data_IF_331382695444
#
_entry.id   IF_331382695444
#
_cell.length_a   1.000
_cell.length_b   1.000
_cell.length_c   1.000
_cell.angle_alpha   90.00
_cell.angle_beta   90.00
_cell.angle_gamma   90.00
#
_symmetry.space_group_name_H-M   'P 1'
#
loop_
_entity.id
_entity.type
_entity.pdbx_description
1 polymer ?
#
# COMPACT_ATOMS: atom_id res chain seq x y z
N UNK A 1 25.52 0.15 7.84
CA UNK A 1 25.57 1.12 6.32
C UNK A 1 24.70 0.48 5.30
N UNK A 2 23.40 -0.06 5.12
CA UNK A 2 22.59 -0.23 4.11
C UNK A 2 21.37 -0.02 4.36
N UNK A 3 21.08 0.31 5.45
CA UNK A 3 20.01 1.71 5.20
C UNK A 3 19.88 2.82 4.73
N UNK A 4 21.44 3.73 4.75
CA UNK A 4 21.69 4.38 3.76
C UNK A 4 21.55 4.02 2.32
N UNK A 5 21.45 3.32 1.79
CA UNK A 5 21.51 2.84 0.43
C UNK A 5 19.92 2.96 -0.27
N UNK A 6 18.81 2.66 0.78
CA UNK A 6 17.83 2.67 0.14
C UNK A 6 17.07 3.89 -0.03
N UNK A 7 17.96 4.89 0.72
CA UNK A 7 17.13 6.01 0.61
C UNK A 7 16.40 6.67 -0.84
N UNK A 8 17.71 6.80 -1.77
CA UNK A 8 16.98 7.70 -3.20
C UNK A 8 16.26 6.46 -3.32
N UNK A 9 15.82 5.35 -3.18
CA UNK A 9 15.09 4.62 -4.59
C UNK A 9 13.49 4.68 -3.03
N UNK A 10 13.92 4.71 -1.94
CA UNK A 10 12.59 5.22 -1.05
C UNK A 10 12.02 6.36 -0.73
N UNK A 11 12.65 7.61 -1.23
CA UNK A 11 12.15 8.77 -1.62
C UNK A 11 11.40 8.98 -3.01
N UNK A 12 11.84 7.68 -3.91
CA UNK A 12 10.76 8.27 -5.40
C UNK A 12 9.55 7.21 -4.44
N UNK A 13 9.79 6.61 -3.29
CA UNK A 13 8.25 5.82 -3.21
C UNK A 13 6.81 6.57 -2.61
N UNK A 14 7.93 7.90 -1.52
CA UNK A 14 7.68 8.76 -0.81
C UNK A 14 6.94 10.17 -1.57
N UNK A 15 7.74 9.88 -2.53
CA UNK A 15 7.13 10.99 -4.03
C UNK A 15 5.42 10.64 -4.35
N UNK A 16 5.99 9.41 -4.57
CA UNK A 16 4.67 8.84 -5.70
C UNK A 16 3.57 8.61 -4.76
N UNK A 17 3.63 8.00 -3.58
CA UNK A 17 2.75 8.24 -2.67
C UNK A 17 1.67 9.47 -1.42
N UNK A 18 2.79 10.78 -2.05
CA UNK A 18 2.23 12.20 -1.77
C UNK A 18 1.48 12.54 -2.85
N UNK A 19 1.97 11.99 -4.81
CA UNK A 19 0.53 12.20 -5.52
C UNK A 19 -0.42 11.85 -5.24
N UNK A 20 -0.88 10.92 -4.96
CA UNK A 20 -2.05 9.94 -4.48
C UNK A 20 -2.89 10.65 -3.39
N UNK A 21 -1.85 11.02 -2.88
CA UNK A 21 -2.70 11.81 -1.13
C UNK A 21 -3.16 12.88 -1.81
N UNK A 22 -2.34 13.60 -2.48
CA UNK A 22 -3.07 15.16 -3.29
C UNK A 22 -4.10 14.92 -4.09
N UNK A 23 -4.39 13.95 -4.77
CA UNK A 23 -5.53 13.57 -5.82
C UNK A 23 -5.00 13.79 -7.05
N UNK A 24 -3.68 13.55 -7.20
CA UNK A 24 -2.84 12.84 -8.64
C UNK A 24 -3.25 11.77 -8.64
N UNK A 25 -3.83 11.47 -10.25
CA UNK A 25 -4.38 10.41 -10.58
C UNK A 25 -3.85 10.40 -11.99
N UNK A 26 -3.14 10.88 -12.61
CA UNK A 26 -2.89 11.24 -13.76
C UNK A 26 -1.30 10.47 -14.28
N UNK A 27 -1.08 10.37 -15.45
CA UNK A 27 -0.38 9.55 -16.34
C UNK A 27 1.48 10.32 -15.17
N UNK A 28 1.28 11.08 -14.54
CA UNK A 28 2.36 11.57 -14.07
C UNK A 28 2.75 10.77 -12.88
N UNK A 29 1.73 10.40 -12.23
CA UNK A 29 1.43 9.69 -10.43
C UNK A 29 1.83 8.51 -11.35
N UNK A 30 1.40 7.78 -12.47
CA UNK A 30 1.31 6.45 -12.88
C UNK A 30 2.88 6.02 -13.11
N UNK A 31 3.36 7.09 -13.78
CA UNK A 31 5.12 6.97 -14.21
C UNK A 31 6.04 7.15 -13.09
N UNK A 32 5.65 8.25 -11.75
CA UNK A 32 6.12 8.27 -10.85
C UNK A 32 6.27 6.94 -9.69
N UNK A 33 4.96 6.33 -9.76
CA UNK A 33 4.77 4.49 -8.86
C UNK A 33 6.16 3.52 -10.11
N UNK A 34 6.06 3.61 -11.40
CA UNK A 34 6.66 3.02 -12.20
C UNK A 34 7.99 3.19 -12.26
N UNK A 35 8.55 4.24 -11.79
CA UNK A 35 9.86 5.07 -11.94
C UNK A 35 10.51 4.47 -10.28
N UNK A 36 9.36 4.70 -9.39
CA UNK A 36 9.88 4.26 -7.85
C UNK A 36 9.81 2.58 -7.91
N UNK A 37 9.17 1.79 -8.67
CA UNK A 37 9.58 0.47 -8.60
C UNK A 37 11.12 0.19 -9.17
N UNK A 38 11.12 0.81 -10.23
CA UNK A 38 12.20 0.69 -11.42
C UNK A 38 13.60 0.67 -10.49
N UNK A 39 13.42 1.98 -9.19
CA UNK A 39 14.36 1.93 -8.23
C UNK A 39 14.87 1.37 -7.30
N UNK A 40 13.22 0.54 -7.11
CA UNK A 40 13.21 0.06 -5.53
C UNK A 40 13.86 -1.35 -6.04
N UNK A 41 13.57 -2.17 -7.44
CA UNK A 41 13.94 -3.44 -7.53
C UNK A 41 15.11 -3.75 -8.32
N UNK A 42 15.02 -2.75 -9.33
CA UNK A 42 16.44 -2.78 -10.25
C UNK A 42 17.33 -2.27 -9.93
N UNK A 43 17.32 -1.25 -9.15
CA UNK A 43 18.56 -0.29 -9.10
C UNK A 43 18.99 -0.53 -7.49
N UNK A 44 18.00 -0.11 -6.29
CA UNK A 44 18.25 -0.98 -4.94
C UNK A 44 18.32 -2.25 -4.62
N UNK A 45 17.23 -3.41 -5.06
CA UNK A 45 17.14 -4.56 -4.87
C UNK A 45 18.38 -5.46 -5.34
N UNK A 46 18.87 -5.19 -6.68
CA UNK A 46 19.95 -5.76 -7.17
C UNK A 46 21.56 -4.78 -7.04
N UNK A 47 21.34 -3.92 -6.17
CA UNK A 47 22.50 -3.43 -5.66
C UNK A 47 23.67 -4.47 -4.63
N UNK A 48 24.46 -4.73 -5.34
CA UNK A 48 25.68 -5.35 -4.51
C UNK A 48 26.26 -4.84 -3.55
N UNK A 49 26.10 -5.46 -2.47
CA UNK A 49 27.11 -4.38 -1.22
C UNK A 49 27.45 -5.50 0.29
N UNK A 50 28.48 -5.30 0.54
CA UNK A 50 29.25 -6.47 1.55
C UNK A 50 27.92 -6.63 3.04
N UNK A 51 28.23 -7.48 3.59
CA UNK A 51 27.69 -7.45 4.95
C UNK A 51 28.20 -8.33 5.82
N UNK A 52 29.49 -7.82 6.45
CA UNK A 52 30.02 -9.15 7.16
C UNK A 52 31.07 -9.56 7.00
N UNK A 53 31.07 -10.51 5.93
CA UNK A 53 32.03 -11.84 5.51
C UNK A 53 31.36 -12.46 4.21
N UNK A 54 29.83 -11.63 3.67
CA UNK A 54 29.66 -12.04 2.52
C UNK A 54 28.88 -10.84 1.61
N UNK A 55 29.22 -11.23 0.04
CA UNK A 55 28.10 -10.00 -0.63
C UNK A 55 27.31 -10.79 -0.65
N UNK A 56 25.83 -9.65 -0.63
CA UNK A 56 24.16 -9.95 -0.90
C UNK A 56 23.75 -8.76 -2.19
N UNK A 57 22.79 -9.32 -3.02
CA UNK A 57 21.50 -8.27 -3.02
C UNK A 57 20.31 -8.95 -2.41
N UNK A 58 19.25 -7.69 -2.59
CA UNK A 58 18.23 -8.35 -2.09
C UNK A 58 17.19 -9.36 -2.99
N UNK A 59 17.36 -9.09 -4.27
CA UNK A 59 16.90 -10.01 -5.69
C UNK A 59 17.83 -10.91 -5.42
N UNK A 60 18.35 -11.47 -5.46
CA UNK A 60 19.21 -12.59 -5.42
C UNK A 60 18.06 -14.17 -4.38
N UNK A 61 17.27 -14.10 -4.35
CA UNK A 61 16.92 -14.98 -3.97
C UNK A 61 15.74 -15.57 -5.09
N UNK A 62 15.69 -14.82 -6.27
CA UNK A 62 14.82 -14.43 -7.26
C UNK A 62 15.33 -15.37 -8.11
N UNK A 63 16.58 -15.38 -8.13
CA UNK A 63 17.53 -16.74 -9.00
C UNK A 63 18.26 -17.37 -8.41
N UNK A 64 18.65 -19.16 -8.68
CA UNK A 64 19.76 -20.01 -7.97
C UNK A 64 20.43 -19.65 -8.42
N UNK A 65 21.00 -19.24 -9.51
CA UNK A 65 22.29 -18.91 -10.57
C UNK A 65 23.03 -17.64 -9.52
N UNK A 66 22.07 -16.57 -9.43
CA UNK A 66 22.78 -15.62 -8.74
C UNK A 66 23.06 -16.11 -7.13
N UNK A 67 22.03 -17.25 -6.51
CA UNK A 67 22.71 -17.49 -4.87
C UNK A 67 24.09 -18.32 -5.39
N UNK A 68 24.08 -19.36 -5.97
CA UNK A 68 25.09 -20.06 -6.30
C UNK A 68 26.63 -19.35 -6.49
N UNK A 69 26.50 -17.69 -7.20
CA UNK A 69 27.11 -17.18 -7.48
C UNK A 69 27.77 -16.28 -6.32
N UNK A 70 26.89 -16.03 -5.46
CA UNK A 70 27.17 -15.04 -4.15
C UNK A 70 27.82 -16.32 -3.00
N UNK A 71 27.14 -17.51 -2.87
CA UNK A 71 27.58 -18.52 -2.46
C UNK A 71 29.31 -18.63 -2.55
N UNK A 72 29.39 -18.94 -3.99
CA UNK A 72 30.64 -18.69 -4.58
C UNK A 72 32.07 -18.22 -4.03
N UNK A 73 31.50 -16.76 -4.42
CA UNK A 73 32.22 -15.61 -4.19
C UNK A 73 32.66 -15.28 -2.55
N UNK A 74 31.75 -15.45 -1.60
CA UNK A 74 31.73 -15.34 -0.08
C UNK A 74 31.89 -16.55 0.41
N UNK A 75 32.30 -17.91 0.19
CA UNK A 75 32.45 -19.07 0.83
C UNK A 75 31.61 -19.53 1.78
N UNK A 76 30.00 -18.93 1.86
CA UNK A 76 29.19 -19.33 2.55
C UNK A 76 28.77 -20.34 1.99
N UNK A 77 27.29 -20.69 2.96
CA UNK A 77 26.46 -21.84 2.19
C UNK A 77 24.90 -20.98 2.40
N UNK A 78 23.96 -21.92 1.60
CA UNK A 78 22.87 -21.16 1.15
C UNK A 78 22.29 -20.83 2.51
N UNK A 79 21.88 -21.50 3.38
CA UNK A 79 21.09 -20.66 4.55
C UNK A 79 21.42 -19.76 5.09
N UNK A 80 22.94 -19.37 5.40
CA UNK A 80 23.80 -18.68 5.65
C UNK A 80 23.42 -17.27 5.00
N UNK A 81 23.32 -17.62 3.61
CA UNK A 81 23.07 -16.21 2.89
C UNK A 81 21.66 -15.44 2.80
N UNK A 82 20.65 -16.79 2.84
CA UNK A 82 19.30 -16.54 3.03
C UNK A 82 19.41 -15.98 3.94
N UNK A 83 19.51 -16.24 5.28
CA UNK A 83 19.40 -15.25 6.40
C UNK A 83 19.96 -14.53 6.40
N UNK A 84 21.11 -14.05 6.03
CA UNK A 84 21.22 -12.28 5.66
C UNK A 84 20.67 -12.22 5.07
N UNK A 85 20.15 -12.10 3.49
CA UNK A 85 19.03 -11.47 2.79
C UNK A 85 17.47 -11.08 3.71
N UNK A 86 17.33 -12.08 4.15
CA UNK A 86 16.22 -11.94 4.80
C UNK A 86 16.13 -10.79 6.19
N UNK A 87 17.18 -10.69 6.72
CA UNK A 87 17.17 -9.69 7.55
C UNK A 87 17.84 -8.33 7.23
N UNK A 88 18.31 -8.47 5.72
CA UNK A 88 18.36 -7.12 5.32
C UNK A 88 16.67 -6.59 4.58
N UNK A 89 16.31 -7.62 4.06
CA UNK A 89 14.60 -7.65 4.03
C UNK A 89 14.19 -7.22 4.84
N UNK A 90 13.97 -7.35 5.55
CA UNK A 90 13.47 -7.00 7.43
C UNK A 90 13.51 -5.64 7.91
N UNK A 91 14.58 -5.19 7.96
CA UNK A 91 15.13 -3.84 8.14
C UNK A 91 15.01 -2.82 7.43
N UNK A 92 14.78 -3.01 6.05
CA UNK A 92 14.27 -2.04 5.15
C UNK A 92 13.12 -2.12 4.40
N UNK A 93 12.30 -3.19 5.00
CA UNK A 93 11.28 -3.61 4.70
C UNK A 93 10.58 -3.38 2.86
N UNK A 94 11.75 -4.68 2.63
CA UNK A 94 11.91 -4.47 1.39
C UNK A 94 10.58 -4.84 0.44
N UNK A 95 10.25 -6.34 0.88
CA UNK A 95 8.90 -7.02 0.51
C UNK A 95 7.97 -6.02 0.16
N UNK A 96 7.49 -5.26 1.04
CA UNK A 96 6.57 -4.16 1.51
C UNK A 96 6.63 -3.71 0.24
N UNK A 97 7.65 -2.73 0.53
CA UNK A 97 7.99 -1.70 -0.82
C UNK A 97 8.02 -2.03 -1.94
N UNK A 98 8.33 -3.54 -2.18
CA UNK A 98 8.30 -4.07 -3.51
C UNK A 98 7.05 -4.26 -4.12
N UNK A 99 6.25 -4.78 -3.52
CA UNK A 99 4.82 -5.38 -3.75
C UNK A 99 3.67 -3.75 -3.72
N UNK A 100 4.01 -2.99 -3.01
CA UNK A 100 3.27 -1.59 -2.82
C UNK A 100 3.52 -1.09 -4.23
N UNK A 101 4.68 -0.87 -4.73
CA UNK A 101 5.10 -0.02 -6.11
C UNK A 101 4.50 -0.97 -7.23
N UNK A 102 4.52 -2.43 -6.97
CA UNK A 102 4.14 -2.95 -7.50
C UNK A 102 2.65 -3.27 -8.27
N UNK A 103 1.47 -2.19 -7.44
CA UNK A 103 0.05 -2.69 -7.23
C UNK A 103 -0.04 -1.42 -7.70
N UNK A 104 0.51 -0.47 -7.34
CA UNK A 104 0.29 0.98 -7.12
C UNK A 104 0.70 1.64 -8.63
N UNK A 105 1.48 0.78 -9.33
CA UNK A 105 1.64 1.57 -10.65
C UNK A 105 0.71 0.99 -11.36
N UNK A 106 0.21 -0.15 -11.07
CA UNK A 106 -1.55 -0.66 -12.03
C UNK A 106 -2.00 0.33 -12.16
N UNK A 107 -2.45 0.43 -13.52
CA UNK A 107 -4.06 1.41 -13.87
C UNK A 107 -4.87 1.14 -13.46
N UNK A 108 -5.69 -0.35 -12.65
CA UNK A 108 -6.59 -0.42 -12.02
C UNK A 108 -6.28 0.02 -10.43
N UNK A 109 -4.95 0.21 -10.00
CA UNK A 109 -4.90 0.50 -8.63
C UNK A 109 -5.42 1.87 -8.68
N UNK A 110 -4.47 2.86 -9.15
CA UNK A 110 -5.35 4.43 -9.43
C UNK A 110 -6.52 4.49 -9.47
N UNK A 111 -6.89 3.82 -10.46
CA UNK A 111 -9.11 3.91 -10.42
C UNK A 111 -9.44 4.05 -8.91
N UNK A 112 -8.76 2.95 -8.23
CA UNK A 112 -9.29 2.82 -6.98
C UNK A 112 -9.10 4.10 -6.10
N UNK A 113 -7.96 4.55 -6.12
CA UNK A 113 -7.52 5.15 -5.16
C UNK A 113 -8.39 6.56 -5.37
N UNK A 114 -8.91 7.10 -6.99
CA UNK A 114 -9.09 7.80 -7.56
C UNK A 114 -10.58 8.14 -7.10
N UNK A 115 -11.30 6.80 -6.93
CA UNK A 115 -12.65 6.63 -6.39
C UNK A 115 -12.82 7.01 -5.06
N UNK A 116 -11.94 6.53 -4.59
CA UNK A 116 -12.09 6.88 -2.99
C UNK A 116 -11.91 8.09 -2.51
N UNK A 117 -10.70 8.70 -3.34
CA UNK A 117 -10.93 9.91 -3.22
C UNK A 117 -12.04 11.06 -3.72
N UNK A 118 -12.39 10.94 -4.85
CA UNK A 118 -13.13 11.70 -5.74
C UNK A 118 -14.30 11.51 -4.38
N UNK A 119 -14.56 10.32 -3.95
CA UNK A 119 -15.65 9.98 -3.65
C UNK A 119 -15.67 10.46 -2.29
N UNK A 120 -14.78 11.01 -1.57
CA UNK A 120 -14.70 11.81 -0.55
C UNK A 120 -14.79 13.33 -0.88
N UNK A 121 -14.70 13.71 -2.07
CA UNK A 121 -14.47 15.14 -2.65
C UNK A 121 -16.08 15.09 -2.62
N UNK A 122 -16.99 14.42 -3.54
CA UNK A 122 -18.81 14.61 -3.82
C UNK A 122 -19.19 14.31 -2.56
N UNK A 123 -18.83 13.67 -1.32
CA UNK A 123 -19.38 13.73 -0.29
C UNK A 123 -19.73 14.41 0.59
N UNK A 124 -17.93 15.85 0.85
CA UNK A 124 -18.01 17.04 0.89
C UNK A 124 -18.37 18.16 0.48
N UNK A 125 -19.40 18.09 -1.06
CA UNK A 125 -19.83 18.94 -1.36
C UNK A 125 -21.29 18.61 -1.40
N UNK A 126 -21.82 17.61 -0.84
CA UNK A 126 -23.01 17.39 -0.59
C UNK A 126 -23.67 16.42 -1.76
N UNK A 127 -22.73 15.88 -2.65
CA UNK A 127 -23.51 15.34 -3.69
C UNK A 127 -23.88 13.83 -2.79
N UNK A 128 -24.38 13.67 -2.36
CA UNK A 128 -24.59 12.52 -1.38
C UNK A 128 -24.74 11.03 -2.92
N UNK A 129 -25.31 11.06 -3.33
CA UNK A 129 -25.96 10.41 -4.26
C UNK A 129 -24.62 9.81 -5.18
N UNK A 130 -24.06 10.90 -6.09
CA UNK A 130 -23.13 10.09 -6.24
C UNK A 130 -21.74 9.89 -5.84
N UNK A 131 -21.53 10.25 -4.95
CA UNK A 131 -20.66 9.86 -3.48
C UNK A 131 -21.00 8.53 -3.02
N UNK A 132 -22.15 8.15 -2.74
CA UNK A 132 -22.55 6.69 -2.77
C UNK A 132 -22.24 5.42 -3.66
N UNK A 133 -22.75 6.41 -5.08
CA UNK A 133 -22.16 5.11 -5.87
C UNK A 133 -20.63 4.70 -6.25
N UNK A 134 -19.86 6.17 -6.02
CA UNK A 134 -18.26 5.84 -6.57
C UNK A 134 -17.71 5.41 -5.02
N UNK A 135 -17.95 5.49 -4.01
CA UNK A 135 -17.19 5.19 -2.96
C UNK A 135 -17.63 3.93 -2.77
N UNK A 136 -18.80 2.71 -3.02
CA UNK A 136 -18.98 1.64 -3.23
C UNK A 136 -18.37 1.11 -4.55
N UNK A 137 -18.51 1.35 -5.61
CA UNK A 137 -17.49 1.02 -6.63
C UNK A 137 -15.98 1.07 -6.31
N UNK A 138 -15.40 1.82 -5.32
CA UNK A 138 -13.96 2.26 -5.19
C UNK A 138 -13.52 1.51 -3.90
N UNK A 139 -14.55 1.46 -2.98
CA UNK A 139 -14.69 0.03 -1.67
C UNK A 139 -14.09 -1.49 -2.39
N UNK A 140 -15.38 -1.59 -3.58
CA UNK A 140 -15.29 -3.09 -4.08
C UNK A 140 -14.14 -3.28 -4.70
N UNK A 141 -13.70 -2.07 -5.89
CA UNK A 141 -12.32 -2.74 -6.21
C UNK A 141 -10.91 -2.68 -5.19
N UNK A 142 -11.19 -2.02 -4.11
CA UNK A 142 -10.12 -2.19 -2.77
C UNK A 142 -10.05 -3.29 -2.13
N UNK A 143 -11.47 -4.10 -2.05
CA UNK A 143 -11.80 -5.16 -1.49
C UNK A 143 -10.13 -6.44 -2.69
N UNK A 144 -10.51 -6.33 -4.07
CA UNK A 144 -10.08 -6.44 -4.80
C UNK A 144 -8.73 -6.79 -5.25
N UNK A 145 -8.04 -5.25 -4.65
CA UNK A 145 -6.92 -4.74 -4.48
C UNK A 145 -6.03 -5.74 -2.88
N UNK A 146 -6.56 -5.33 -1.92
CA UNK A 146 -5.93 -6.32 -0.80
C UNK A 146 -6.20 -7.87 -0.69
N UNK A 147 -6.91 -7.73 -1.60
CA UNK A 147 -7.01 -9.60 -1.57
C UNK A 147 -6.09 -10.01 -2.38
N UNK A 148 -5.86 -9.62 -3.62
CA UNK A 148 -4.64 -10.07 -4.44
C UNK A 148 -3.06 -9.50 -3.96
N UNK A 149 -3.05 -8.33 -3.04
CA UNK A 149 -1.59 -7.98 -2.42
C UNK A 149 -1.73 -8.12 -1.08
N UNK A 150 -1.60 -8.90 -0.33
CA UNK A 150 -2.10 -9.24 0.47
C UNK A 150 -1.27 -8.58 1.65
N UNK A 151 0.10 -8.51 1.45
CA UNK A 151 1.36 -7.46 2.14
C UNK A 151 0.87 -5.95 2.19
N UNK A 152 -0.31 -5.50 1.72
CA UNK A 152 -1.26 -4.13 1.62
C UNK A 152 -1.90 -4.14 3.01
N UNK A 153 -2.73 -5.32 3.73
CA UNK A 153 -2.75 -5.44 4.70
C UNK A 153 -2.34 -5.18 6.10
N UNK A 154 -1.13 -4.69 5.65
CA UNK A 154 -0.26 -4.66 7.04
C UNK A 154 0.33 -2.79 7.21
N UNK A 155 -0.22 -2.45 6.21
CA UNK A 155 0.02 -0.76 6.08
C UNK A 155 -0.85 -0.14 6.71
N UNK A 156 -0.27 0.28 7.82
CA UNK A 156 -1.30 1.50 8.48
C UNK A 156 -1.93 2.34 6.99
N UNK A 157 -1.43 3.39 6.52
CA UNK A 157 -2.04 4.12 5.37
C UNK A 157 -2.53 3.27 4.65
N UNK A 158 -2.88 1.95 4.16
CA UNK A 158 -3.46 1.28 3.08
C UNK A 158 -5.20 1.29 4.17
N UNK A 159 -4.83 0.37 5.63
CA UNK A 159 -6.09 0.20 6.21
C UNK A 159 -6.40 1.11 6.58
N UNK A 160 -6.42 2.61 7.19
CA UNK A 160 -6.83 3.47 7.00
C UNK A 160 -7.30 4.37 6.55
N UNK A 161 -7.35 4.19 5.22
CA UNK A 161 -7.88 4.75 3.77
C UNK A 161 -9.45 3.56 3.45
N UNK A 162 -9.27 2.54 3.83
CA UNK A 162 -10.25 1.65 3.90
C UNK A 162 -10.99 1.72 4.50
N UNK A 163 -10.53 1.85 5.98
CA UNK A 163 -11.89 2.18 7.37
C UNK A 163 -12.13 3.63 7.17
N UNK A 164 -11.25 4.42 6.45
CA UNK A 164 -12.01 5.77 6.32
C UNK A 164 -13.32 5.68 5.34
N UNK A 165 -12.91 5.28 3.80
CA UNK A 165 -13.52 5.09 2.92
C UNK A 165 -15.16 4.21 3.53
N UNK A 166 -15.05 3.44 4.08
CA UNK A 166 -16.24 2.64 5.24
C UNK A 166 -17.16 3.78 5.54
N UNK A 167 -16.26 4.74 6.57
CA UNK A 167 -17.02 5.52 7.45
C UNK A 167 -17.48 6.55 6.68
N UNK A 168 -16.89 7.09 5.78
CA UNK A 168 -17.73 8.42 5.10
C UNK A 168 -19.08 7.29 4.16
N UNK A 169 -19.07 6.08 3.40
CA UNK A 169 -19.99 5.52 3.02
C UNK A 169 -21.31 5.53 3.80
N UNK A 170 -20.85 4.75 5.20
CA UNK A 170 -21.91 3.96 5.98
C UNK A 170 -22.32 6.05 6.70
N UNK A 171 -21.54 6.99 6.80
CA UNK A 171 -22.55 8.12 6.78
C UNK A 171 -23.39 8.98 6.19
N UNK A 172 -23.22 8.35 5.10
CA UNK A 172 -23.80 8.71 3.73
C UNK A 172 -25.22 7.88 4.05
N UNK A 173 -25.75 6.65 4.04
CA UNK A 173 -26.68 5.92 4.10
C UNK A 173 -27.24 6.95 5.57
N UNK A 174 -26.79 7.01 6.41
CA UNK A 174 -27.41 7.92 7.46
C UNK A 174 -27.86 9.45 7.50
N UNK A 175 -26.83 10.42 6.82
CA UNK A 175 -27.95 11.51 6.09
C UNK A 175 -29.18 11.37 4.67
N UNK A 176 -28.77 10.13 3.86
CA UNK A 176 -30.03 9.67 3.11
C UNK A 176 -31.20 9.10 3.58
N UNK A 177 -30.74 8.60 5.17
CA UNK A 177 -32.17 7.86 6.00
C UNK A 177 -32.51 6.77 5.06
N UNK A 178 -31.40 6.17 4.72
CA UNK A 178 -31.39 4.91 3.54
C UNK A 178 -30.77 3.74 4.84
N UNK A 179 -31.68 2.22 4.86
CA UNK A 179 -30.96 1.13 5.46
C UNK A 179 -29.64 1.07 4.81
N UNK A 180 -29.14 0.38 5.46
CA UNK A 180 -27.45 0.33 5.56
C UNK A 180 -27.67 -1.26 5.49
N UNK A 181 -26.53 -2.12 3.90
CA UNK A 181 -27.03 -3.12 3.71
C UNK A 181 -26.39 -4.06 4.68
N UNK A 182 -26.35 -5.22 4.80
CA UNK A 182 -26.55 -6.46 5.56
C UNK A 182 -24.65 -6.32 5.81
N UNK A 183 -24.52 -7.01 6.94
CA UNK A 183 -22.70 -6.83 7.41
C UNK A 183 -22.32 -7.63 6.05
N UNK A 184 -23.01 -8.82 5.68
CA UNK A 184 -22.22 -9.64 4.88
C UNK A 184 -21.92 -8.83 3.04
N UNK A 185 -22.52 -7.43 2.95
CA UNK A 185 -22.58 -6.87 1.65
C UNK A 185 -21.74 -5.42 1.91
N UNK A 186 -21.52 -5.59 3.15
CA UNK A 186 -20.33 -4.39 3.45
C UNK A 186 -19.29 -4.71 2.77
N UNK A 187 -18.66 -3.59 1.83
CA UNK A 187 -17.33 -3.63 1.20
C UNK A 187 -16.48 -3.30 2.35
N UNK A 188 -15.27 -4.22 2.46
CA UNK A 188 -14.13 -4.56 3.42
C UNK A 188 -14.34 -4.89 5.21
N UNK A 189 -15.55 -5.29 5.40
CA UNK A 189 -16.03 -6.08 6.33
C UNK A 189 -14.84 -6.61 7.17
N UNK A 190 -14.26 -7.77 6.68
CA UNK A 190 -13.18 -8.38 6.78
C UNK A 190 -12.07 -7.27 7.55
N UNK A 191 -11.64 -6.30 6.34
CA UNK A 191 -11.08 -5.49 7.29
C UNK A 191 -11.04 -4.69 8.26
N UNK A 192 -12.19 -4.12 8.49
CA UNK A 192 -12.95 -3.39 9.57
C UNK A 192 -12.94 -4.36 10.91
N UNK A 193 -13.02 -5.39 10.78
CA UNK A 193 -13.17 -6.61 11.78
C UNK A 193 -11.80 -6.78 12.53
N UNK A 194 -11.07 -6.94 11.38
CA UNK A 194 -9.68 -7.21 12.06
C UNK A 194 -9.06 -5.85 12.64
N UNK A 195 -9.58 -4.91 12.14
CA UNK A 195 -8.83 -3.35 13.00
C UNK A 195 -10.07 -2.97 13.55
N UNK A 196 -10.76 -3.87 14.32
CA UNK A 196 -11.59 -3.08 14.83
C UNK A 196 -10.87 -2.44 16.59
N UNK A 197 -9.27 -2.87 17.10
CA UNK A 197 -9.11 -2.12 17.85
C UNK A 197 -8.32 -0.86 17.71
N UNK A 198 -8.44 -0.18 15.99
CA UNK A 198 -8.18 1.36 15.45
C UNK A 198 -9.70 1.86 15.20
N UNK A 199 -10.51 1.79 14.79
CA UNK A 199 -11.90 1.75 14.58
C UNK A 199 -11.90 3.19 15.94
N UNK A 200 -11.95 2.89 16.88
CA UNK A 200 -12.08 3.90 17.62
C UNK A 200 -11.71 5.12 17.48
N UNK A 201 -10.47 5.33 16.93
CA UNK A 201 -9.77 6.18 17.31
C UNK A 201 -10.14 7.08 16.34
N UNK A 202 -9.90 6.15 14.64
CA UNK A 202 -10.69 7.03 13.62
C UNK A 202 -11.87 6.96 13.53
N UNK A 203 -12.84 6.78 14.37
CA UNK A 203 -14.03 7.71 14.37
C UNK A 203 -14.17 8.49 15.32
N UNK A 204 -13.41 8.84 16.25
CA UNK A 204 -12.96 10.35 16.88
C UNK A 204 -12.41 11.20 15.62
N UNK A 205 -11.25 10.73 15.23
CA UNK A 205 -10.95 11.79 14.27
C UNK A 205 -12.40 12.31 13.10
N UNK A 206 -12.71 10.94 12.54
CA UNK A 206 -13.98 11.35 11.61
C UNK A 206 -14.82 12.15 11.91
N UNK A 207 -15.44 11.87 13.67
CA UNK A 207 -16.44 12.70 14.29
C UNK A 207 -15.88 14.06 14.10
N UNK A 208 -14.79 14.38 14.72
CA UNK A 208 -13.97 15.56 14.99
C UNK A 208 -14.17 16.65 13.47
N UNK A 209 -13.79 15.50 12.00
CA UNK A 209 -14.07 16.15 11.42
C UNK A 209 -15.25 16.54 10.13
N UNK A 210 -16.38 15.56 10.62
CA UNK A 210 -17.51 15.33 9.86
C UNK A 210 -18.53 15.30 10.94
N UNK A 211 -18.58 15.14 11.98
CA UNK A 211 -19.69 15.51 12.89
C UNK A 211 -20.70 16.54 13.24
N UNK A 212 -21.94 16.46 13.29
CA UNK A 212 -22.33 17.20 13.35
C UNK A 212 -22.38 17.23 14.69
N UNK A 213 -22.43 18.80 15.41
CA UNK A 213 -22.85 19.49 16.60
C UNK A 213 -24.54 19.05 16.71
#
# INVERSE_FOLDING_TARGET
RSIFRSYPARSQLDYADALHREGQFDETTRKAWDDAHHDWVEVFGKMRFQTGDCEIFLEASSSDDAMEQLMKASAITRPRLEQEIDQYHKVTNYRYWRTKAHSEKQVNTSAVHRDLYEGEQLFKANELEAAQELLESGLRRYKLLLDSYQDLNVDDAAIEEGLWAIMIWQKIYQLRNQVQPPDEEIPLRSLWEKEINRVPNLQDDFNRRYGSS
#
